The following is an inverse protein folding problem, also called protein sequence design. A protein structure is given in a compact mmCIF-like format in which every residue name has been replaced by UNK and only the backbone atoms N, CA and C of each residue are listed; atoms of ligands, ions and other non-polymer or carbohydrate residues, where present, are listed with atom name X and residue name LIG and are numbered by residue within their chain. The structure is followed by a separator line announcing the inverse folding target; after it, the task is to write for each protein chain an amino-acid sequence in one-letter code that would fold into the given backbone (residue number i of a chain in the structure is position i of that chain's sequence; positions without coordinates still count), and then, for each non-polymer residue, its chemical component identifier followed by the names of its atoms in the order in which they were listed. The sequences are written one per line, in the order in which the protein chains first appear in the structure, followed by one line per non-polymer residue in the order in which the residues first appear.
data_IF_413062448052
#
_entry.id   IF_413062448052
#
_cell.length_a   1.000
_cell.length_b   1.000
_cell.length_c   1.000
_cell.angle_alpha   90.00
_cell.angle_beta   90.00
_cell.angle_gamma   90.00
#
_symmetry.space_group_name_H-M   'P 1'
#
loop_
_entity.id
_entity.type
_entity.pdbx_description
1 polymer ?
#
# COMPACT_ATOMS: atom_id res chain seq x y z
N UNK A 1 14.06 -22.27 28.72
CA UNK A 1 14.08 -21.56 28.95
C UNK A 1 13.00 -20.98 27.47
N UNK A 2 11.67 -21.12 27.85
CA UNK A 2 10.95 -20.89 27.26
C UNK A 2 10.56 -18.84 27.63
N UNK A 3 10.93 -18.41 26.50
CA UNK A 3 11.10 -16.88 26.24
C UNK A 3 9.37 -16.56 25.45
N UNK A 4 8.68 -16.82 26.12
CA UNK A 4 6.98 -16.26 25.79
C UNK A 4 7.06 -14.67 25.81
N UNK A 5 7.38 -14.41 24.61
CA UNK A 5 7.30 -12.53 24.06
C UNK A 5 5.99 -12.06 24.41
N UNK A 6 5.38 -12.33 25.14
CA UNK A 6 3.86 -12.05 25.06
C UNK A 6 3.61 -10.96 25.98
N UNK A 7 4.20 -9.90 25.16
CA UNK A 7 3.64 -8.19 25.89
C UNK A 7 2.32 -7.79 25.99
N UNK A 8 1.91 -8.43 27.43
CA UNK A 8 0.30 -8.30 27.76
C UNK A 8 -0.15 -6.58 27.73
N UNK A 9 -0.95 -6.36 26.56
CA UNK A 9 -0.85 -4.72 26.67
C UNK A 9 -1.27 -3.64 27.63
N UNK A 10 -1.89 -4.27 28.76
CA UNK A 10 -2.59 -3.54 30.46
C UNK A 10 -1.21 -4.14 31.27
N UNK A 11 -0.21 -4.75 30.85
CA UNK A 11 0.86 -4.85 32.08
C UNK A 11 1.82 -3.47 32.44
N UNK A 12 1.31 -2.34 33.69
CA UNK A 12 1.78 -1.38 33.86
C UNK A 12 3.46 -1.83 34.44
N UNK A 13 4.10 -2.94 34.67
CA UNK A 13 5.06 -2.84 35.03
C UNK A 13 5.76 -3.42 34.09
N UNK A 14 5.78 -3.99 32.49
CA UNK A 14 6.29 -4.24 31.29
C UNK A 14 6.94 -3.31 30.60
N UNK A 15 8.38 -3.22 31.50
CA UNK A 15 9.42 -2.49 30.40
C UNK A 15 9.69 -3.22 29.38
N UNK A 16 9.68 -2.09 28.43
CA UNK A 16 9.52 -2.30 26.62
C UNK A 16 10.54 -2.37 26.67
N UNK A 17 11.69 -3.49 27.11
CA UNK A 17 12.90 -3.50 26.37
C UNK A 17 13.02 -3.91 24.67
N UNK A 18 13.35 -2.92 24.23
CA UNK A 18 14.10 -3.08 22.84
C UNK A 18 14.75 -4.19 22.12
N UNK A 19 14.06 -5.24 21.56
CA UNK A 19 14.75 -6.55 21.20
C UNK A 19 16.57 -6.01 20.78
N UNK A 20 17.30 -6.71 20.60
CA UNK A 20 18.63 -6.73 20.44
C UNK A 20 18.93 -6.44 19.00
N UNK A 21 19.60 -6.01 18.53
CA UNK A 21 19.59 -5.51 16.75
C UNK A 21 19.67 -7.20 15.91
N UNK A 22 20.59 -7.94 16.35
CA UNK A 22 20.01 -9.10 15.52
C UNK A 22 18.80 -9.39 15.15
N UNK A 23 17.84 -9.17 16.12
CA UNK A 23 16.07 -9.23 15.97
C UNK A 23 15.55 -7.95 15.67
N UNK A 24 15.94 -6.91 16.26
CA UNK A 24 14.83 -5.88 15.45
C UNK A 24 15.23 -5.46 14.29
N UNK A 25 17.02 -5.50 13.73
CA UNK A 25 17.29 -4.77 12.44
C UNK A 25 16.69 -5.26 11.39
N UNK A 26 16.69 -7.16 11.07
CA UNK A 26 15.80 -7.31 9.96
C UNK A 26 14.54 -6.59 9.69
N UNK A 27 13.47 -6.63 11.03
CA UNK A 27 12.24 -5.80 10.88
C UNK A 27 12.23 -4.75 10.50
N UNK A 28 13.08 -4.21 10.61
CA UNK A 28 13.27 -2.33 10.50
C UNK A 28 13.48 -2.34 8.99
N UNK A 29 14.32 -3.25 8.60
CA UNK A 29 14.63 -2.84 7.09
C UNK A 29 13.76 -3.46 6.06
N UNK A 30 12.94 -4.50 6.40
CA UNK A 30 11.43 -5.53 5.96
C UNK A 30 10.62 -4.54 5.93
N UNK A 31 10.53 -3.65 7.50
CA UNK A 31 9.25 -2.51 7.09
C UNK A 31 10.19 -1.25 6.06
N UNK A 32 10.90 -1.12 6.31
CA UNK A 32 11.33 0.18 5.64
C UNK A 32 11.11 -0.29 3.83
N UNK A 33 11.70 -1.38 3.80
CA UNK A 33 11.36 -1.66 2.37
C UNK A 33 10.23 -2.05 1.53
N UNK A 34 9.33 -2.44 2.49
CA UNK A 34 7.70 -2.48 2.41
C UNK A 34 7.19 -1.11 2.09
N UNK A 35 7.88 -0.41 3.26
CA UNK A 35 7.21 1.47 2.72
C UNK A 35 7.55 1.98 1.54
N UNK A 36 8.79 1.66 1.42
CA UNK A 36 9.36 2.17 0.02
C UNK A 36 8.65 1.44 -1.67
N UNK A 37 8.14 0.41 -1.50
CA UNK A 37 7.60 -0.39 -2.11
C UNK A 37 6.23 0.19 -2.04
N UNK A 38 5.46 0.29 -1.15
CA UNK A 38 4.10 0.74 -1.11
C UNK A 38 4.26 2.26 -1.55
N UNK A 39 5.28 3.61 -1.45
CA UNK A 39 4.75 4.52 -1.69
C UNK A 39 4.99 4.56 -3.09
N UNK A 40 6.38 4.03 -3.96
CA UNK A 40 6.64 3.65 -5.24
C UNK A 40 5.28 3.40 -5.76
N UNK A 41 4.07 2.21 -5.55
CA UNK A 41 3.14 1.63 -5.85
C UNK A 41 1.94 2.42 -6.25
N UNK A 42 2.28 3.44 -4.98
CA UNK A 42 0.86 4.75 -4.48
C UNK A 42 1.52 5.77 -5.90
N UNK A 43 2.54 5.81 -5.86
CA UNK A 43 2.99 7.08 -6.93
C UNK A 43 2.42 6.47 -8.60
N UNK A 44 2.65 5.18 -8.82
CA UNK A 44 2.10 4.31 -9.89
C UNK A 44 0.47 4.28 -10.05
N UNK A 45 0.01 4.56 -9.03
CA UNK A 45 -1.66 4.12 -9.20
C UNK A 45 -2.13 5.87 -9.17
N UNK A 46 -1.22 6.91 -8.82
CA UNK A 46 -2.06 8.30 -9.14
C UNK A 46 -1.96 8.49 -10.79
N UNK A 47 0.04 7.44 -10.77
CA UNK A 47 0.02 8.52 -13.05
C UNK A 47 -1.12 7.36 -13.49
N UNK A 48 -1.38 6.07 -13.29
CA UNK A 48 -2.36 5.25 -13.42
C UNK A 48 -3.82 5.77 -13.75
N UNK A 49 -4.17 6.79 -12.90
CA UNK A 49 -5.66 7.21 -12.76
C UNK A 49 -5.91 8.33 -13.45
N UNK A 50 -4.74 9.29 -13.32
CA UNK A 50 -4.40 10.67 -14.51
C UNK A 50 -4.80 10.17 -15.89
N UNK A 51 -4.13 9.13 -16.64
CA UNK A 51 -3.86 8.49 -17.32
C UNK A 51 -5.18 8.29 -18.27
N UNK A 52 -5.78 7.30 -17.28
CA UNK A 52 -7.16 7.05 -17.14
C UNK A 52 -8.05 8.34 -17.80
N UNK A 53 -8.13 9.12 -16.85
CA UNK A 53 -9.11 10.59 -17.03
C UNK A 53 -8.53 11.20 -18.10
N UNK A 54 -7.32 11.21 -18.23
CA UNK A 54 -7.06 11.77 -19.64
C UNK A 54 -7.24 10.87 -21.27
N UNK A 55 -7.44 9.39 -21.06
CA UNK A 55 -7.99 8.87 -21.93
C UNK A 55 -9.44 9.13 -21.98
N UNK A 56 -10.31 9.11 -20.87
CA UNK A 56 -11.34 9.01 -21.00
C UNK A 56 -11.70 10.83 -21.75
N UNK A 57 -11.33 11.71 -21.03
CA UNK A 57 -11.51 12.95 -21.39
C UNK A 57 -11.10 12.97 -23.13
N UNK A 58 -9.95 12.22 -23.80
CA UNK A 58 -10.10 12.04 -25.20
C UNK A 58 -11.37 11.22 -25.56
N UNK A 59 -12.60 11.04 -25.02
CA UNK A 59 -13.55 10.38 -25.73
C UNK A 59 -12.96 8.64 -25.69
N UNK A 60 -11.68 8.03 -25.59
CA UNK A 60 -12.08 7.00 -25.75
C UNK A 60 -13.15 5.74 -24.43
N UNK A 61 -13.24 4.99 -25.29
CA UNK A 61 -14.99 4.15 -24.62
C UNK A 61 -14.07 3.19 -23.01
N UNK A 62 -14.82 3.31 -22.23
CA UNK A 62 -14.78 2.57 -21.06
C UNK A 62 -14.26 1.04 -21.18
N UNK A 63 -14.50 0.34 -21.97
CA UNK A 63 -14.19 -0.94 -22.41
C UNK A 63 -12.52 -0.99 -22.83
N UNK A 64 -12.51 0.09 -23.52
CA UNK A 64 -10.99 -0.13 -24.19
C UNK A 64 -10.00 0.28 -22.91
N UNK A 65 -10.17 1.04 -22.36
CA UNK A 65 -9.64 1.61 -21.31
C UNK A 65 -9.39 0.84 -19.85
N UNK A 66 -10.45 -0.35 -19.58
CA UNK A 66 -10.74 -1.30 -18.90
C UNK A 66 -9.71 -2.24 -19.42
N UNK A 67 -9.42 -2.78 -20.55
CA UNK A 67 -8.44 -4.04 -21.22
C UNK A 67 -6.89 -3.05 -20.98
N UNK A 68 -7.26 -1.99 -21.37
CA UNK A 68 -5.86 -1.46 -21.26
C UNK A 68 -4.85 -1.36 -19.95
N UNK A 69 -5.72 -1.00 -19.15
CA UNK A 69 -5.67 -0.29 -17.59
C UNK A 69 -5.23 -1.31 -17.03
N UNK A 70 -6.18 -3.02 -17.08
CA UNK A 70 -6.38 -3.99 -16.34
C UNK A 70 -7.08 -3.76 -14.78
N UNK A 71 -7.84 -2.45 -14.88
CA UNK A 71 -8.31 -2.73 -13.87
C UNK A 71 -9.74 -3.47 -13.62
N UNK A 72 -10.40 -3.69 -12.93
CA UNK A 72 -11.67 -3.50 -12.72
C UNK A 72 -13.18 -2.77 -12.99
N UNK A 73 -14.00 -2.66 -13.47
CA UNK A 73 -14.91 -1.83 -13.56
C UNK A 73 -15.08 -0.70 -12.37
N UNK A 74 -15.71 -1.49 -11.03
CA UNK A 74 -15.25 -0.92 -10.01
C UNK A 74 -14.09 -0.01 -9.60
N UNK A 75 -13.04 -0.15 -10.26
CA UNK A 75 -11.95 0.80 -9.65
C UNK A 75 -12.37 1.81 -10.85
N UNK A 76 -12.22 1.37 -12.13
CA UNK A 76 -12.56 2.37 -13.78
C UNK A 76 -13.35 3.20 -13.13
N UNK A 77 -14.56 2.79 -12.62
CA UNK A 77 -15.61 3.95 -12.11
C UNK A 77 -15.58 4.77 -10.59
N UNK A 78 -14.18 4.44 -10.09
CA UNK A 78 -14.03 5.36 -9.11
C UNK A 78 -12.63 6.21 -9.47
N UNK A 79 -11.82 5.67 -10.34
CA UNK A 79 -10.76 6.74 -10.82
C UNK A 79 -11.94 7.57 -11.63
N UNK A 80 -12.74 7.61 -12.52
CA UNK A 80 -13.33 8.43 -13.49
C UNK A 80 -13.92 9.42 -12.33
N UNK A 81 -14.51 9.40 -11.37
CA UNK A 81 -14.99 10.01 -10.01
C UNK A 81 -14.06 10.85 -9.13
N UNK A 82 -12.52 10.52 -9.78
CA UNK A 82 -11.25 11.57 -9.23
C UNK A 82 -10.87 10.91 -7.80
N UNK A 83 -11.29 9.48 -7.64
CA UNK A 83 -10.77 8.75 -6.22
C UNK A 83 -9.53 7.85 -6.74
N UNK A 84 -8.98 7.67 -5.57
CA UNK A 84 -7.56 7.15 -6.00
C UNK A 84 -7.60 5.20 -5.91
N UNK A 85 -6.41 5.04 -6.32
CA UNK A 85 -6.82 3.30 -6.62
C UNK A 85 -5.98 2.87 -5.12
N UNK A 86 -5.85 3.20 -4.31
CA UNK A 86 -5.62 2.96 -3.35
C UNK A 86 -6.03 3.19 -1.77
#
# INVERSE_FOLDING_TARGET
MDSDWTFNIDDTTARSTVPPDEVSLPVRQAADELRHAMDACRSAAIDLGAAVRTSSQAGYGTKWILGAAGLSTEDLERVLRGEELF
#
